data_IF_092707760453
#
_entry.id   IF_092707760453
#
_cell.length_a   1.000
_cell.length_b   1.000
_cell.length_c   1.000
_cell.angle_alpha   90.00
_cell.angle_beta   90.00
_cell.angle_gamma   90.00
#
_symmetry.space_group_name_H-M   'P 1'
#
loop_
_entity.id
_entity.type
_entity.pdbx_description
1 polymer ?
#
# COMPACT_ATOMS: atom_id res chain seq x y z
N UNK A 1 22.22 -29.79 -13.12
CA UNK A 1 22.74 -28.54 -13.60
C UNK A 1 21.66 -27.39 -13.54
N UNK A 2 20.43 -26.80 -13.13
CA UNK A 2 18.91 -26.90 -13.20
C UNK A 2 19.45 -24.56 -13.62
N UNK A 3 20.46 -24.44 -13.23
CA UNK A 3 20.77 -22.81 -13.81
C UNK A 3 20.79 -22.33 -15.16
N UNK A 4 20.97 -23.11 -16.18
CA UNK A 4 21.34 -22.79 -17.57
C UNK A 4 19.80 -22.66 -18.45
N UNK A 5 19.12 -23.01 -17.94
CA UNK A 5 17.44 -23.30 -18.41
C UNK A 5 16.95 -21.70 -18.49
N UNK A 6 16.93 -21.60 -17.06
CA UNK A 6 16.35 -20.02 -16.36
C UNK A 6 17.03 -19.14 -16.91
N UNK A 7 18.23 -19.17 -17.35
CA UNK A 7 18.91 -17.73 -17.82
C UNK A 7 18.93 -17.77 -19.36
N UNK A 8 18.26 -18.68 -19.81
CA UNK A 8 18.44 -18.35 -21.30
C UNK A 8 16.55 -18.49 -21.82
N UNK A 9 15.89 -18.40 -20.96
CA UNK A 9 14.91 -18.35 -21.37
C UNK A 9 14.39 -16.90 -20.43
N UNK A 10 14.81 -16.37 -19.49
CA UNK A 10 15.11 -14.84 -18.95
C UNK A 10 15.44 -13.96 -20.08
N UNK A 11 16.65 -14.41 -20.53
CA UNK A 11 17.34 -13.47 -22.15
C UNK A 11 16.29 -13.95 -23.12
N UNK A 12 15.40 -14.67 -23.57
CA UNK A 12 14.64 -14.49 -24.10
C UNK A 12 13.58 -13.56 -24.30
N UNK A 13 13.07 -14.09 -22.99
CA UNK A 13 11.86 -13.46 -22.81
C UNK A 13 12.11 -11.49 -22.49
N UNK A 14 13.23 -11.26 -21.92
CA UNK A 14 13.71 -10.22 -21.38
C UNK A 14 14.96 -8.95 -22.45
N UNK A 15 15.63 -10.06 -23.06
CA UNK A 15 16.32 -9.81 -24.17
C UNK A 15 15.97 -9.08 -25.26
N UNK A 16 15.07 -7.90 -25.09
CA UNK A 16 15.42 -6.51 -25.86
C UNK A 16 16.33 -5.69 -26.63
N UNK A 17 16.18 -5.87 -27.74
CA UNK A 17 17.45 -5.09 -28.44
C UNK A 17 17.61 -4.43 -27.92
N UNK A 18 19.10 -4.58 -27.49
CA UNK A 18 20.29 -3.58 -26.50
C UNK A 18 20.39 -2.33 -26.87
N UNK A 19 20.18 -2.21 -28.33
CA UNK A 19 20.56 -0.53 -29.21
C UNK A 19 19.43 0.13 -29.26
N UNK A 20 17.90 -0.33 -28.56
CA UNK A 20 16.95 0.50 -28.17
C UNK A 20 17.08 1.87 -27.65
N UNK A 21 17.91 1.66 -26.38
CA UNK A 21 18.29 2.89 -25.70
C UNK A 21 18.79 3.32 -26.28
N UNK A 22 20.25 3.44 -26.94
CA UNK A 22 20.96 4.31 -28.23
C UNK A 22 20.10 4.88 -29.16
N UNK A 23 19.24 4.11 -29.84
CA UNK A 23 18.28 4.49 -30.73
C UNK A 23 17.66 5.84 -29.98
N UNK A 24 16.54 5.76 -29.13
CA UNK A 24 15.79 6.87 -28.24
C UNK A 24 17.21 7.78 -27.67
N UNK A 25 18.47 7.41 -27.57
CA UNK A 25 19.08 8.60 -27.04
C UNK A 25 19.57 9.69 -28.93
N UNK A 26 19.69 8.98 -29.41
CA UNK A 26 19.95 9.46 -30.99
C UNK A 26 18.53 10.38 -31.16
N UNK A 27 17.46 9.95 -31.44
CA UNK A 27 16.04 10.12 -31.80
C UNK A 27 16.09 11.39 -30.51
N UNK A 28 16.36 11.42 -29.18
CA UNK A 28 16.35 12.79 -28.58
C UNK A 28 17.40 14.10 -29.10
N UNK A 29 18.56 13.71 -29.46
CA UNK A 29 19.23 14.78 -29.84
C UNK A 29 18.87 15.32 -30.95
N UNK A 30 18.38 14.61 -31.92
CA UNK A 30 18.17 15.28 -33.15
C UNK A 30 16.67 16.26 -32.63
N UNK A 31 15.85 16.02 -31.83
CA UNK A 31 14.53 16.85 -30.88
C UNK A 31 15.00 17.76 -30.51
N UNK A 32 16.50 18.01 -29.88
CA UNK A 32 17.25 19.03 -29.00
C UNK A 32 17.50 19.95 -30.28
N UNK A 33 18.41 18.89 -30.94
CA UNK A 33 18.88 20.04 -32.68
C UNK A 33 17.98 20.82 -33.42
N UNK A 34 16.48 20.13 -33.36
CA UNK A 34 15.49 20.78 -34.16
C UNK A 34 14.50 21.77 -33.09
N UNK A 35 15.32 21.92 -31.72
CA UNK A 35 14.66 22.74 -31.03
C UNK A 35 13.27 22.06 -30.55
N UNK A 36 12.46 21.24 -30.81
CA UNK A 36 11.62 20.36 -30.78
C UNK A 36 11.22 19.75 -28.95
N UNK A 37 10.80 20.72 -28.53
CA UNK A 37 10.26 20.48 -27.20
C UNK A 37 9.47 19.43 -26.63
N UNK A 38 8.53 19.05 -27.04
CA UNK A 38 7.57 18.28 -27.19
C UNK A 38 7.99 16.84 -27.59
N UNK A 39 8.68 16.99 -28.58
CA UNK A 39 9.72 15.59 -28.79
C UNK A 39 10.42 14.73 -27.92
N UNK A 40 11.52 15.84 -27.23
CA UNK A 40 12.62 15.90 -26.40
C UNK A 40 12.10 15.21 -25.06
N UNK A 41 10.60 15.63 -24.11
CA UNK A 41 9.41 15.39 -23.60
C UNK A 41 9.14 13.92 -23.81
N UNK A 42 8.99 13.45 -25.11
CA UNK A 42 8.13 12.27 -25.32
C UNK A 42 9.23 10.94 -24.95
N UNK A 43 10.36 11.77 -25.91
CA UNK A 43 11.34 10.55 -25.86
C UNK A 43 12.14 10.36 -24.61
N UNK A 44 12.36 10.83 -23.79
CA UNK A 44 12.68 11.16 -22.47
C UNK A 44 11.98 9.48 -22.03
N UNK A 45 11.21 9.74 -21.35
CA UNK A 45 10.97 8.12 -20.63
C UNK A 45 10.53 7.22 -22.08
N UNK A 46 10.80 7.12 -22.83
CA UNK A 46 10.96 6.25 -23.61
C UNK A 46 12.49 5.84 -23.15
N UNK A 47 12.96 6.31 -23.79
CA UNK A 47 14.70 6.42 -23.14
C UNK A 47 14.89 5.45 -21.94
N UNK A 48 14.19 5.67 -20.83
CA UNK A 48 14.58 5.13 -19.63
C UNK A 48 13.37 3.55 -19.78
N UNK A 49 12.40 3.99 -20.34
CA UNK A 49 11.41 2.89 -20.47
C UNK A 49 12.00 1.64 -21.21
N UNK A 50 12.86 2.09 -22.57
CA UNK A 50 13.47 0.79 -22.93
C UNK A 50 14.59 0.13 -22.10
N UNK A 51 15.86 1.28 -21.30
CA UNK A 51 16.68 0.97 -20.60
C UNK A 51 16.64 -0.18 -19.29
N UNK A 52 15.34 -0.26 -19.17
CA UNK A 52 14.59 -1.25 -18.09
C UNK A 52 14.39 -2.95 -18.29
N UNK A 53 15.26 -3.37 -17.77
CA UNK A 53 15.47 -5.07 -17.68
C UNK A 53 16.81 -5.31 -18.47
N UNK A 54 17.26 -4.03 -19.92
CA UNK A 54 17.85 -4.86 -20.60
C UNK A 54 19.48 -3.96 -19.61
N UNK A 55 19.41 -2.79 -19.27
CA UNK A 55 20.65 -2.66 -18.89
C UNK A 55 20.49 -2.10 -17.35
N UNK A 56 19.45 -1.40 -16.65
CA UNK A 56 19.02 -1.24 -15.64
C UNK A 56 17.87 -2.51 -14.92
N UNK A 57 19.08 -3.55 -14.04
CA UNK A 57 18.19 -4.68 -13.22
C UNK A 57 17.91 -4.21 -11.73
N UNK A 58 16.32 -4.48 -11.08
CA UNK A 58 16.26 -4.44 -10.18
C UNK A 58 16.78 -4.75 -8.98
N UNK A 59 17.87 -6.01 -9.03
CA UNK A 59 18.32 -6.88 -7.94
C UNK A 59 19.69 -7.06 -8.74
N UNK A 60 20.64 -5.97 -8.39
CA UNK A 60 21.82 -6.58 -9.02
C UNK A 60 22.63 -6.95 -8.38
N UNK A 61 22.78 -8.46 -8.37
CA UNK A 61 23.40 -9.48 -7.91
C UNK A 61 24.58 -9.17 -7.44
N UNK A 62 25.69 -8.45 -8.51
CA UNK A 62 26.85 -8.02 -7.93
C UNK A 62 27.33 -7.15 -6.84
N UNK A 63 26.22 -7.10 -5.91
CA UNK A 63 26.37 -5.49 -5.47
C UNK A 63 27.53 -5.27 -4.82
N UNK A 64 28.90 -5.45 -4.89
CA UNK A 64 30.00 -5.02 -5.02
C UNK A 64 30.78 -4.36 -5.87
N UNK A 65 30.06 -4.17 -6.77
CA UNK A 65 30.92 -3.54 -8.51
C UNK A 65 30.40 -1.99 -7.84
N UNK A 66 31.64 -1.20 -7.50
CA UNK A 66 31.15 0.21 -7.18
C UNK A 66 30.36 0.85 -8.02
N UNK A 67 30.57 1.06 -8.93
CA UNK A 67 29.30 1.59 -10.32
C UNK A 67 27.88 1.14 -9.72
N UNK A 68 27.06 -0.11 -9.64
CA UNK A 68 25.78 -0.49 -9.39
C UNK A 68 24.69 -0.04 -8.31
N UNK A 69 25.14 0.54 -7.60
CA UNK A 69 24.14 1.59 -7.18
C UNK A 69 23.48 2.43 -7.97
N UNK A 70 24.04 3.08 -8.93
CA UNK A 70 23.42 3.94 -10.28
C UNK A 70 22.34 3.16 -11.01
N UNK A 71 22.56 1.55 -11.28
CA UNK A 71 21.86 1.03 -11.99
C UNK A 71 20.53 0.62 -11.16
N UNK A 72 20.59 0.00 -10.24
CA UNK A 72 19.63 0.20 -9.20
C UNK A 72 18.63 1.08 -8.80
N UNK A 73 19.08 2.30 -8.35
CA UNK A 73 18.65 3.93 -8.22
C UNK A 73 17.75 4.06 -9.43
N UNK A 74 18.49 4.36 -10.55
CA UNK A 74 17.50 4.39 -12.06
C UNK A 74 16.74 3.29 -12.45
N UNK A 75 16.62 2.27 -11.84
CA UNK A 75 15.44 1.23 -12.12
C UNK A 75 14.26 2.16 -11.11
N UNK A 76 14.24 2.00 -9.95
CA UNK A 76 13.46 1.97 -9.15
C UNK A 76 12.90 3.86 -8.73
N UNK A 77 13.89 4.53 -9.29
CA UNK A 77 13.58 6.12 -10.15
C UNK A 77 12.54 5.81 -11.22
N UNK A 78 13.33 5.56 -12.23
CA UNK A 78 12.57 5.01 -13.12
C UNK A 78 11.05 5.33 -13.14
N UNK A 79 10.97 3.69 -12.41
CA UNK A 79 9.75 3.12 -12.28
C UNK A 79 8.82 3.89 -11.42
N UNK A 80 8.92 4.63 -10.39
CA UNK A 80 8.46 5.49 -9.30
C UNK A 80 8.44 6.77 -10.22
N UNK A 81 9.24 7.11 -11.18
CA UNK A 81 8.67 8.29 -12.07
C UNK A 81 7.66 7.84 -13.13
N UNK A 82 7.56 7.32 -13.79
CA UNK A 82 6.74 6.55 -14.57
C UNK A 82 5.03 6.60 -13.60
N UNK A 83 5.37 5.48 -12.91
CA UNK A 83 3.99 5.69 -11.66
C UNK A 83 3.62 6.86 -11.55
N UNK A 84 4.70 7.93 -11.10
CA UNK A 84 4.04 9.59 -10.46
C UNK A 84 3.53 10.13 -11.82
N UNK A 85 4.34 10.12 -13.19
CA UNK A 85 4.01 10.64 -14.15
C UNK A 85 2.68 10.43 -14.45
N UNK A 86 2.29 9.43 -14.57
CA UNK A 86 0.71 9.10 -15.31
C UNK A 86 -0.47 8.89 -14.20
N UNK A 87 -0.35 9.86 -12.53
CA UNK A 87 -1.30 9.44 -12.14
C UNK A 87 -2.30 11.12 -12.84
N UNK A 88 -1.57 11.84 -13.36
CA UNK A 88 -2.00 12.87 -14.17
C UNK A 88 -3.11 12.29 -15.23
N UNK A 89 -3.04 11.10 -15.89
CA UNK A 89 -3.79 10.66 -16.79
C UNK A 89 -4.77 9.81 -16.21
N UNK A 90 -5.19 9.42 -15.33
CA UNK A 90 -6.25 8.66 -14.52
C UNK A 90 -5.94 8.68 -13.39
N UNK A 91 -7.78 9.36 -12.67
CA UNK A 91 -7.97 9.18 -11.60
C UNK A 91 -8.14 7.58 -10.83
N UNK A 92 -8.35 6.69 -11.43
CA UNK A 92 -8.22 5.65 -11.00
C UNK A 92 -7.23 4.73 -9.76
N UNK A 93 -5.50 5.19 -10.75
CA UNK A 93 -5.03 4.82 -9.95
C UNK A 93 -4.25 5.58 -8.49
N UNK A 94 -4.84 6.51 -7.97
CA UNK A 94 -4.33 6.88 -7.00
C UNK A 94 -5.51 6.46 -5.95
N UNK A 95 -6.64 6.45 -6.51
CA UNK A 95 -7.91 5.72 -6.05
C UNK A 95 -7.21 4.17 -5.46
N UNK A 96 -7.00 3.58 -6.53
CA UNK A 96 -6.53 1.93 -5.99
C UNK A 96 -5.40 1.93 -5.06
N UNK A 97 -4.48 3.03 -4.88
CA UNK A 97 -3.64 3.18 -4.03
C UNK A 97 -3.60 3.46 -2.64
N UNK A 98 -4.65 4.53 -2.75
CA UNK A 98 -5.46 4.81 -1.68
C UNK A 98 -6.29 3.61 -1.14
N UNK A 99 -6.91 2.64 -1.65
CA UNK A 99 -7.63 1.57 -1.04
C UNK A 99 -6.38 0.37 -0.83
N UNK A 100 -5.19 0.31 -1.10
CA UNK A 100 -4.10 -0.50 -1.17
C UNK A 100 -3.76 -0.18 0.12
N UNK A 101 -3.57 0.99 0.43
CA UNK A 101 -3.06 2.05 1.62
C UNK A 101 -3.88 1.54 3.02
N UNK A 102 -5.28 1.80 2.75
CA UNK A 102 -5.76 1.17 3.99
C UNK A 102 -6.26 -0.11 3.98
N UNK A 103 -6.20 -1.37 3.32
CA UNK A 103 -5.75 -2.45 3.26
C UNK A 103 -4.93 -2.94 4.08
N UNK A 104 -3.62 -2.53 3.65
CA UNK A 104 -2.21 -2.79 4.18
C UNK A 104 -2.22 -1.98 5.70
N UNK A 105 -2.48 -0.68 6.16
CA UNK A 105 -2.81 -0.75 7.49
C UNK A 105 -3.56 -1.08 8.26
N UNK A 106 -4.78 -1.40 7.63
CA UNK A 106 -5.88 -2.55 8.41
C UNK A 106 -4.88 -3.80 8.73
N UNK A 107 -4.04 -4.19 8.07
CA UNK A 107 -3.49 -5.52 8.43
C UNK A 107 -2.72 -5.33 9.15
N UNK A 108 -1.81 -4.14 9.14
CA UNK A 108 -0.70 -3.86 10.08
C UNK A 108 -1.19 -3.91 11.47
N UNK A 109 -2.60 -2.70 11.66
CA UNK A 109 -3.75 -2.60 12.69
C UNK A 109 -3.83 -4.38 13.64
N UNK A 110 -4.14 -5.30 12.55
CA UNK A 110 -4.54 -6.75 13.03
C UNK A 110 -3.45 -7.07 13.96
N UNK A 111 -2.62 -7.23 12.90
CA UNK A 111 -1.06 -8.04 13.00
C UNK A 111 -0.70 -7.32 14.88
N UNK A 112 -1.06 -5.79 14.68
CA UNK A 112 -0.44 -5.80 16.62
C UNK A 112 -1.23 -6.05 17.51
N UNK A 113 -2.81 -5.80 16.95
CA UNK A 113 -3.48 -6.59 18.01
C UNK A 113 -3.33 -7.98 18.25
N UNK A 114 -2.62 -8.86 17.26
CA UNK A 114 -2.35 -9.87 18.12
C UNK A 114 -1.23 -10.42 18.75
N UNK A 115 -0.53 -9.44 18.30
CA UNK A 115 1.04 -9.66 19.39
C UNK A 115 0.38 -8.85 20.27
N UNK A 116 -0.38 -8.17 20.31
CA UNK A 116 -0.76 -7.53 22.36
C UNK A 116 -1.67 -8.84 22.74
N UNK A 117 -2.22 -9.80 22.01
CA UNK A 117 -3.09 -10.88 22.36
C UNK A 117 -1.85 -12.16 22.58
N UNK A 118 -0.71 -11.57 22.15
CA UNK A 118 0.43 -13.08 22.58
C UNK A 118 0.67 -13.95 21.25
N UNK A 119 -0.08 -13.35 20.28
CA UNK A 119 -0.02 -14.47 19.00
C UNK A 119 1.20 -14.46 18.08
N UNK A 120 1.51 -14.64 17.30
CA UNK A 120 2.70 -14.53 16.66
C UNK A 120 2.37 -13.80 15.26
N UNK A 121 2.56 -12.51 14.90
CA UNK A 121 1.89 -11.75 13.63
C UNK A 121 2.25 -12.56 12.61
N UNK A 122 1.34 -12.69 11.88
CA UNK A 122 0.67 -12.70 10.55
C UNK A 122 0.26 -12.38 9.25
N UNK A 123 1.11 -10.98 9.05
CA UNK A 123 0.61 -9.97 8.13
C UNK A 123 0.04 -9.91 6.85
N UNK A 124 0.57 -11.38 6.36
CA UNK A 124 0.17 -11.44 5.10
C UNK A 124 -1.29 -12.13 4.68
N UNK A 125 -1.10 -13.26 5.96
CA UNK A 125 -2.90 -13.60 6.26
C UNK A 125 -4.00 -12.85 6.49
N UNK A 126 -3.58 -11.93 7.38
CA UNK A 126 -4.13 -10.06 7.79
C UNK A 126 -4.52 -9.85 7.09
N UNK A 127 -3.49 -9.44 6.10
CA UNK A 127 -4.17 -8.65 4.88
C UNK A 127 -5.28 -9.14 3.66
N UNK A 128 -4.81 -10.66 3.45
CA UNK A 128 -5.90 -11.20 2.76
C UNK A 128 -6.88 -11.32 3.26
N UNK A 129 -7.70 -11.26 5.00
CA UNK A 129 -8.25 -11.31 5.31
C UNK A 129 -9.69 -10.20 5.48
N UNK A 130 -8.55 -8.96 5.95
CA UNK A 130 -8.97 -7.18 5.53
C UNK A 130 -9.18 -7.03 4.18
N UNK A 131 -8.47 -7.44 2.96
CA UNK A 131 -8.61 -7.42 1.87
C UNK A 131 -10.24 -7.91 1.14
N UNK A 132 -10.64 -9.15 1.95
CA UNK A 132 -11.77 -9.67 2.01
C UNK A 132 -12.92 -8.62 2.52
N UNK A 133 -12.70 -8.65 3.85
CA UNK A 133 -13.54 -7.50 4.24
C UNK A 133 -13.86 -6.12 3.60
N UNK A 134 -13.13 -5.68 3.05
CA UNK A 134 -13.21 -4.79 2.44
C UNK A 134 -13.74 -4.67 1.23
N UNK A 135 -13.38 -5.94 0.65
CA UNK A 135 -14.23 -5.86 -1.16
C UNK A 135 -15.87 -5.72 -0.76
N UNK A 136 -16.32 -5.28 -1.96
CA UNK A 136 -17.87 -4.64 -1.88
C UNK A 136 -18.65 -5.93 -2.16
N UNK A 137 -19.77 -6.13 -1.40
CA UNK A 137 -20.39 -7.02 -1.35
C UNK A 137 -20.60 -7.57 -2.76
N UNK A 138 -20.07 -8.50 -3.02
CA UNK A 138 -20.29 -9.10 -4.27
C UNK A 138 -21.95 -9.41 -4.58
N UNK A 139 -22.78 -8.75 -5.53
CA UNK A 139 -23.85 -9.36 -5.94
C UNK A 139 -24.35 -10.60 -5.99
N UNK A 140 -25.56 -10.84 -5.16
CA UNK A 140 -26.01 -12.30 -4.66
C UNK A 140 -25.66 -13.06 -6.05
N UNK A 141 -26.12 -12.94 -7.17
CA UNK A 141 -25.84 -13.28 -8.33
C UNK A 141 -25.19 -13.93 -8.82
N UNK A 142 -23.37 -13.07 -8.79
CA UNK A 142 -22.50 -13.55 -8.92
C UNK A 142 -21.86 -14.61 -7.26
N UNK A 143 -22.29 -14.19 -6.01
CA UNK A 143 -22.08 -14.96 -4.92
C UNK A 143 -22.15 -16.57 -5.17
N UNK A 144 -23.23 -17.02 -5.95
CA UNK A 144 -23.70 -18.13 -6.18
C UNK A 144 -22.84 -18.97 -7.19
N UNK A 145 -21.78 -18.14 -7.83
CA UNK A 145 -21.01 -19.30 -8.36
C UNK A 145 -19.34 -19.10 -7.79
N UNK A 146 -19.14 -18.41 -6.99
CA UNK A 146 -18.09 -18.51 -5.98
C UNK A 146 -18.04 -19.92 -5.60
N UNK A 147 -16.54 -20.50 -5.46
CA UNK A 147 -16.37 -21.07 -4.06
C UNK A 147 -16.99 -20.97 -2.66
N UNK A 148 -17.63 -21.21 -1.38
CA UNK A 148 -17.86 -20.79 -0.80
C UNK A 148 -16.43 -20.48 0.16
N UNK A 149 -16.25 -19.20 -0.24
CA UNK A 149 -15.06 -18.26 0.32
C UNK A 149 -16.00 -17.54 1.89
N UNK A 150 -16.91 -18.18 2.59
CA UNK A 150 -17.66 -17.40 3.03
C UNK A 150 -18.01 -17.79 4.67
N UNK A 151 -16.51 -18.15 4.83
CA UNK A 151 -16.32 -17.84 6.57
C UNK A 151 -15.52 -17.00 6.68
N UNK A 152 -16.37 -15.97 7.06
CA UNK A 152 -15.76 -14.15 7.95
C UNK A 152 -15.56 -15.62 8.94
N UNK A 153 -14.09 -15.25 9.19
CA UNK A 153 -13.25 -15.50 10.09
C UNK A 153 -13.48 -14.71 11.12
N UNK A 154 -14.45 -14.53 12.11
CA UNK A 154 -14.49 -13.75 13.25
C UNK A 154 -13.60 -13.56 13.63
N UNK A 155 -12.62 -12.54 13.85
CA UNK A 155 -11.65 -12.07 14.78
C UNK A 155 -12.12 -11.15 15.77
N UNK A 156 -12.58 -12.10 17.19
CA UNK A 156 -12.96 -11.57 18.25
C UNK A 156 -12.05 -10.18 18.75
N UNK A 157 -12.78 -9.27 18.94
CA UNK A 157 -11.82 -8.35 19.90
C UNK A 157 -10.25 -8.87 20.73
N UNK A 158 -9.60 -8.63 20.70
CA UNK A 158 -8.21 -8.93 21.39
C UNK A 158 -8.43 -9.32 22.37
N UNK A 159 -8.41 -10.67 22.76
CA UNK A 159 -8.88 -10.92 24.29
C UNK A 159 -6.77 -10.64 25.36
N UNK A 160 -6.69 -9.62 25.48
CA UNK A 160 -5.69 -8.65 25.96
C UNK A 160 -5.00 -9.76 27.34
N UNK A 161 -3.97 -10.30 27.24
CA UNK A 161 -3.27 -11.06 28.12
C UNK A 161 -2.55 -9.88 28.75
N UNK A 162 -2.79 -9.94 30.23
CA UNK A 162 -2.19 -9.07 30.93
C UNK A 162 -2.67 -8.63 32.18
N UNK A 163 -2.15 -8.71 33.43
CA UNK A 163 -2.62 -8.67 34.32
C UNK A 163 -3.24 -7.08 35.07
N UNK A 164 -3.33 -6.10 34.53
CA UNK A 164 -3.63 -5.04 34.45
C UNK A 164 -4.97 -4.38 33.34
N UNK A 165 -5.00 -5.61 32.43
CA UNK A 165 -5.60 -5.16 31.36
C UNK A 165 -6.80 -5.44 31.57
N UNK A 166 -8.09 -4.99 31.30
CA UNK A 166 -9.70 -5.01 31.15
C UNK A 166 -9.88 -5.28 29.89
N UNK A 167 -10.65 -6.94 29.84
CA UNK A 167 -11.43 -7.09 28.47
C UNK A 167 -12.22 -5.56 28.35
N UNK A 168 -12.97 -5.61 27.13
CA UNK A 168 -14.25 -4.89 26.18
C UNK A 168 -15.26 -5.30 27.53
N UNK A 169 -16.44 -4.82 27.34
CA UNK A 169 -17.57 -5.51 27.77
C UNK A 169 -18.40 -6.16 27.17
N UNK A 170 -18.45 -7.42 27.70
CA UNK A 170 -18.92 -8.61 26.56
C UNK A 170 -20.45 -8.28 25.89
N UNK A 171 -21.02 -6.86 26.40
CA UNK A 171 -21.98 -6.82 25.66
C UNK A 171 -21.83 -5.85 24.13
N UNK A 172 -20.47 -5.38 24.15
CA UNK A 172 -19.82 -4.30 23.40
C UNK A 172 -18.82 -5.37 22.12
N UNK A 173 -18.55 -6.29 22.85
CA UNK A 173 -17.73 -7.20 22.51
C UNK A 173 -18.22 -8.20 21.32
N UNK A 174 -19.59 -8.49 21.68
CA UNK A 174 -20.39 -9.50 20.84
C UNK A 174 -21.03 -8.62 19.57
N UNK A 175 -20.86 -7.77 19.58
CA UNK A 175 -21.51 -6.82 18.28
C UNK A 175 -19.81 -5.97 17.33
N UNK A 176 -18.85 -6.53 18.13
CA UNK A 176 -17.45 -5.80 17.21
C UNK A 176 -16.70 -6.70 16.51
N UNK A 177 -15.95 -6.62 15.75
CA UNK A 177 -15.45 -7.52 14.97
C UNK A 177 -13.45 -6.61 14.42
N UNK A 178 -12.51 -7.12 15.59
CA UNK A 178 -11.23 -6.50 15.41
C UNK A 178 -11.11 -6.37 13.39
N UNK A 179 -11.14 -6.54 12.88
CA UNK A 179 -10.97 -6.25 11.18
C UNK A 179 -11.87 -5.30 10.96
N UNK A 180 -13.16 -4.95 11.01
CA UNK A 180 -13.99 -4.05 11.30
C UNK A 180 -13.52 -2.72 11.84
N UNK A 181 -12.64 -2.98 13.17
CA UNK A 181 -12.35 -1.94 13.30
C UNK A 181 -11.08 -1.06 13.46
N UNK A 182 -10.55 -2.19 12.95
CA UNK A 182 -8.87 -1.94 12.26
C UNK A 182 -9.06 -0.85 10.77
N UNK A 183 -10.38 -1.64 10.36
CA UNK A 183 -10.75 -0.73 8.69
C UNK A 183 -11.15 0.52 9.21
N UNK A 184 -12.13 0.85 9.98
CA UNK A 184 -12.37 2.16 10.41
C UNK A 184 -11.38 2.86 11.09
N UNK A 185 -10.84 2.54 11.73
CA UNK A 185 -9.16 3.39 11.87
C UNK A 185 -7.83 3.61 10.64
N UNK A 186 -7.96 2.33 10.01
CA UNK A 186 -7.20 2.81 8.41
C UNK A 186 -7.78 4.17 8.14
N UNK A 187 -9.04 3.85 7.50
CA UNK A 187 -10.12 4.47 6.91
C UNK A 187 -10.35 5.76 7.40
N UNK A 188 -10.47 6.02 8.80
CA UNK A 188 -9.82 7.03 9.96
C UNK A 188 -8.79 7.96 9.32
N UNK A 189 -7.57 6.62 9.28
CA UNK A 189 -6.22 7.81 9.03
C UNK A 189 -6.18 8.37 7.57
N UNK A 190 -6.92 7.43 6.66
CA UNK A 190 -6.89 8.05 5.30
C UNK A 190 -7.41 9.11 4.63
N UNK A 191 -8.61 9.39 5.65
CA UNK A 191 -9.59 10.43 5.27
C UNK A 191 -9.12 11.99 6.13
N UNK A 192 -7.88 12.30 5.54
CA UNK A 192 -6.99 13.60 6.11
C UNK A 192 -7.87 14.45 6.99
N UNK A 193 -9.04 14.91 5.95
CA UNK A 193 -9.58 15.66 6.30
C UNK A 193 -11.07 16.01 7.60
N UNK A 194 -10.38 15.98 8.94
CA UNK A 194 -11.15 15.46 10.09
C UNK A 194 -11.53 13.87 9.85
N UNK A 195 -10.94 13.12 11.37
CA UNK A 195 -11.46 11.87 11.60
C UNK A 195 -13.09 11.46 11.31
N UNK A 196 -13.16 11.03 10.74
CA UNK A 196 -14.38 9.98 10.53
C UNK A 196 -14.57 9.22 11.95
N UNK A 197 -14.94 9.43 13.09
CA UNK A 197 -15.09 9.61 14.26
C UNK A 197 -14.98 10.52 15.54
N UNK A 198 -16.04 10.64 16.28
CA UNK A 198 -15.52 11.27 17.27
C UNK A 198 -14.82 10.45 18.47
N UNK A 199 -14.37 11.02 19.61
CA UNK A 199 -13.14 10.29 20.49
C UNK A 199 -13.96 9.27 21.27
N UNK A 200 -15.04 8.98 21.16
CA UNK A 200 -15.86 7.71 21.71
C UNK A 200 -15.78 6.25 20.43
N UNK A 201 -15.59 6.73 18.79
CA UNK A 201 -15.26 6.07 18.43
C UNK A 201 -13.97 5.11 18.38
N UNK A 202 -13.11 6.73 18.51
CA UNK A 202 -11.20 6.30 18.64
C UNK A 202 -11.63 4.93 20.24
N UNK A 203 -11.85 5.92 21.10
CA UNK A 203 -12.19 4.35 22.35
C UNK A 203 -12.79 2.86 22.27
N UNK A 204 -13.51 3.42 21.38
CA UNK A 204 -14.10 2.02 21.20
C UNK A 204 -13.08 1.17 20.12
N UNK A 205 -12.77 1.73 19.01
CA UNK A 205 -11.73 0.81 18.24
C UNK A 205 -10.75 0.30 19.22
N UNK A 206 -10.07 1.44 19.57
CA UNK A 206 -8.41 1.26 20.53
C UNK A 206 -9.07 -0.09 21.48
N UNK A 207 -9.86 0.37 21.95
CA UNK A 207 -10.19 -0.93 23.22
C UNK A 207 -10.62 -2.14 22.53
N UNK A 208 -11.30 -2.13 21.56
CA UNK A 208 -11.69 -3.24 21.03
C UNK A 208 -9.87 -4.11 19.96
N UNK A 209 -9.45 -3.44 19.69
CA UNK A 209 -8.04 -3.71 19.03
C UNK A 209 -6.90 -4.21 20.26
N UNK A 210 -6.95 -3.40 21.64
CA UNK A 210 -5.12 -3.22 22.00
C UNK A 210 -6.12 -3.87 23.48
N UNK A 211 -7.49 -3.22 23.97
CA UNK A 211 -7.81 -3.40 25.23
C UNK A 211 -7.56 -2.08 26.11
N UNK A 212 -8.19 -2.09 27.49
CA UNK A 212 -8.07 -1.16 28.04
C UNK A 212 -6.90 -1.02 29.47
N UNK A 213 -6.47 -0.07 30.09
CA UNK A 213 -5.20 -0.20 31.13
C UNK A 213 -6.40 1.47 32.33
N UNK A 214 -6.50 0.60 32.85
CA UNK A 214 -7.25 1.71 34.77
C UNK A 214 -5.82 2.50 34.55
N UNK A 215 -6.15 3.59 34.20
CA UNK A 215 -5.34 5.20 34.84
C UNK A 215 -4.95 5.11 36.47
N UNK A 216 -4.39 5.93 36.96
CA UNK A 216 -4.23 6.07 38.15
C UNK A 216 -4.86 6.49 38.99
N UNK A 217 -6.26 7.51 37.92
CA UNK A 217 -7.24 7.79 38.63
C UNK A 217 -8.67 7.00 38.55
N UNK A 218 -8.40 5.84 38.29
CA UNK A 218 -9.74 4.71 37.98
C UNK A 218 -10.44 4.79 36.78
N UNK A 219 -10.44 5.64 35.75
CA UNK A 219 -10.62 5.91 34.42
C UNK A 219 -9.59 4.59 33.40
N UNK A 220 -10.83 4.50 32.55
CA UNK A 220 -10.55 3.66 31.60
C UNK A 220 -9.67 3.99 30.34
N UNK A 221 -8.67 4.22 30.24
CA UNK A 221 -7.69 4.79 29.10
C UNK A 221 -7.12 3.74 28.13
N UNK A 222 -7.84 3.73 26.45
CA UNK A 222 -7.16 2.83 25.68
C UNK A 222 -6.11 2.53 25.67
N UNK A 223 -5.22 1.73 25.53
CA UNK A 223 -3.54 1.60 25.18
C UNK A 223 -3.53 1.70 23.73
N UNK A 224 -2.52 2.63 23.17
CA UNK A 224 -1.91 2.84 21.62
C UNK A 224 -0.57 2.22 21.83
N UNK A 225 0.05 1.08 21.51
CA UNK A 225 1.36 1.25 21.16
C UNK A 225 1.48 2.13 20.15
N UNK A 226 3.45 1.96 20.61
CA UNK A 226 4.34 3.08 19.80
C UNK A 226 4.09 2.81 18.45
N UNK A 227 4.36 1.57 17.88
CA UNK A 227 4.10 0.80 16.82
C UNK A 227 3.09 1.76 15.81
N UNK A 228 1.98 1.33 16.82
CA UNK A 228 0.26 1.63 16.17
C UNK A 228 0.44 3.33 15.61
N UNK A 229 0.90 4.24 16.91
CA UNK A 229 1.31 5.35 16.60
C UNK A 229 2.16 5.86 15.61
N UNK A 230 2.99 5.24 15.29
CA UNK A 230 3.68 5.47 14.41
C UNK A 230 3.58 5.23 12.61
N UNK A 231 3.10 4.27 12.67
CA UNK A 231 2.08 3.56 11.45
C UNK A 231 0.75 4.40 10.98
N UNK A 232 0.13 4.69 12.04
CA UNK A 232 -0.69 5.85 11.99
C UNK A 232 -0.01 7.45 11.40
N UNK A 233 0.87 7.83 11.89
CA UNK A 233 1.80 8.52 11.15
C UNK A 233 1.82 8.25 9.75
N UNK A 234 2.33 7.55 9.35
CA UNK A 234 2.90 7.09 8.10
C UNK A 234 1.62 7.17 7.24
N UNK A 235 0.90 6.59 7.71
CA UNK A 235 -0.29 6.27 6.68
C UNK A 235 -1.06 7.80 6.71
N UNK A 236 -1.00 8.24 7.28
CA UNK A 236 -1.16 9.60 6.92
C UNK A 236 -0.93 10.64 6.24
N UNK A 237 0.25 10.57 6.41
CA UNK A 237 1.82 11.33 5.32
C UNK A 237 1.06 10.49 3.83
N UNK A 238 0.95 9.64 3.95
CA UNK A 238 1.04 8.54 2.51
C UNK A 238 -0.37 9.07 2.22
N UNK A 239 -1.70 8.99 2.87
CA UNK A 239 -2.61 9.58 2.28
C UNK A 239 -2.87 10.89 2.07
N UNK A 240 -2.19 11.94 2.42
CA UNK A 240 -2.16 13.32 2.28
C UNK A 240 -1.84 13.31 0.96
N UNK A 241 -0.92 12.63 0.60
CA UNK A 241 0.50 12.90 -0.88
C UNK A 241 -0.96 12.03 -1.63
N UNK A 242 -1.40 10.79 -1.78
CA UNK A 242 -2.10 10.41 -2.46
C UNK A 242 -3.58 11.38 -2.73
N UNK A 243 -3.83 12.08 -1.81
CA UNK A 243 -5.10 12.62 -2.07
C UNK A 243 -4.63 13.84 -2.90
N UNK A 244 -3.62 14.61 -2.56
CA UNK A 244 -3.12 15.46 -3.42
C UNK A 244 -3.04 14.93 -5.01
N UNK A 245 -2.37 14.21 -5.11
CA UNK A 245 -1.99 13.61 -6.39
C UNK A 245 -3.70 13.33 -7.36
N UNK A 246 -4.76 13.05 -5.85
CA UNK A 246 -5.99 12.46 -6.61
C UNK A 246 -6.30 14.03 -6.92
N UNK A 247 -6.56 15.24 -6.26
CA UNK A 247 -6.48 16.66 -6.71
C UNK A 247 -5.96 17.19 -7.84
N UNK A 248 -4.33 16.63 -8.02
CA UNK A 248 -3.87 17.59 -9.35
C UNK A 248 -4.23 16.46 -10.58
N UNK A 249 -4.81 15.25 -10.38
CA UNK A 249 -5.37 14.18 -11.43
C UNK A 249 -6.80 14.64 -11.83
N UNK A 250 -7.41 15.00 -10.92
CA UNK A 250 -8.81 15.65 -11.03
C UNK A 250 -8.78 16.90 -12.11
N UNK A 251 -8.20 17.77 -11.31
CA UNK A 251 -7.63 19.08 -12.13
C UNK A 251 -7.44 19.04 -13.54
N UNK A 252 -6.26 18.07 -13.92
CA UNK A 252 -5.94 17.85 -15.27
C UNK A 252 -6.76 17.09 -16.07
N UNK A 253 -7.88 16.59 -15.48
CA UNK A 253 -8.69 15.93 -16.55
C UNK A 253 -9.72 16.97 -16.39
N UNK A 254 -10.29 17.67 -16.11
CA UNK A 254 -10.95 18.65 -15.97
C UNK A 254 -10.82 19.38 -17.15
N UNK A 255 -9.21 20.30 -17.31
CA UNK A 255 -8.87 20.62 -18.24
C UNK A 255 -8.44 20.55 -19.63
N UNK A 256 -8.80 19.31 -19.76
CA UNK A 256 -7.95 18.92 -21.34
C UNK A 256 -9.63 19.04 -21.90
N UNK A 257 -10.73 20.06 -21.33
CA UNK A 257 -12.13 19.98 -22.42
C UNK A 257 -11.86 21.70 -22.57
#
# INVERSE_FOLDING_TARGET
MPGRFWVSLVERLFGGDRDVPAQWRALKRLAIQGHDHEREQFFFPMEIRSARFVMDWPLHWKVWDSGAWGGVFRFWFGLAYQFASDFGRSVLRPLLLLTLTVVLFAALYVGESRTAGGAAPAYWQDAAAVARAAAPPVPEALAAHLPAISARAAYPCAAVKGRDLQPLEPELAAGTDAIAEALHLAVSNASVLGGIGGPDAARRTYGCLYGFVRDGGGNLAPIVPAAVSNWSLIQKTISLILLFLLGLAVRNMLKVR
#
